data_IF_388247171224
#
_entry.id   IF_388247171224
#
_cell.length_a   1.000
_cell.length_b   1.000
_cell.length_c   1.000
_cell.angle_alpha   90.00
_cell.angle_beta   90.00
_cell.angle_gamma   90.00
#
_symmetry.space_group_name_H-M   'P 1'
#
loop_
_entity.id
_entity.type
_entity.pdbx_description
1 polymer ?
#
# COMPACT_ATOMS: atom_id res chain seq x y z
N UNK A 1 16.93 -17.70 -33.57
CA UNK A 1 15.53 -16.58 -32.48
C UNK A 1 14.64 -16.89 -32.72
N UNK A 2 14.54 -18.09 -30.87
CA UNK A 2 13.15 -18.13 -30.43
C UNK A 2 12.44 -16.74 -30.00
N UNK A 3 10.96 -16.33 -30.98
CA UNK A 3 10.38 -15.55 -30.55
C UNK A 3 9.56 -15.94 -29.37
N UNK A 4 9.95 -15.58 -28.05
CA UNK A 4 9.12 -15.57 -26.81
C UNK A 4 7.87 -15.18 -27.06
N UNK A 5 6.67 -15.90 -27.60
CA UNK A 5 5.12 -15.61 -27.48
C UNK A 5 4.47 -15.35 -25.88
N UNK A 6 4.64 -14.39 -25.89
CA UNK A 6 4.41 -13.40 -23.93
C UNK A 6 3.06 -13.50 -24.14
N UNK A 7 2.31 -13.70 -23.68
CA UNK A 7 0.70 -13.31 -23.66
C UNK A 7 0.17 -13.03 -22.15
N UNK A 8 -0.09 -12.06 -22.42
CA UNK A 8 -0.90 -11.66 -21.29
C UNK A 8 -1.74 -12.53 -20.44
N UNK A 9 -1.58 -12.60 -19.07
CA UNK A 9 -2.29 -13.50 -18.10
C UNK A 9 -3.69 -13.29 -17.91
N UNK A 10 -4.35 -12.68 -17.96
CA UNK A 10 -5.70 -11.44 -17.89
C UNK A 10 -5.87 -11.50 -19.01
N UNK A 11 -5.72 -10.87 -20.16
CA UNK A 11 -7.01 -10.88 -21.45
C UNK A 11 -6.16 -11.86 -22.42
N UNK A 12 -5.10 -12.25 -22.27
CA UNK A 12 -5.03 -13.47 -23.21
C UNK A 12 -4.09 -12.64 -24.38
N UNK A 13 -3.88 -12.03 -24.48
CA UNK A 13 -2.80 -10.67 -26.16
C UNK A 13 -1.60 -10.90 -25.84
N UNK A 14 -1.49 -11.46 -26.89
CA UNK A 14 0.22 -11.20 -27.58
C UNK A 14 0.85 -9.85 -27.46
N UNK A 15 1.75 -10.07 -26.42
CA UNK A 15 2.58 -8.99 -26.45
C UNK A 15 3.73 -9.22 -27.48
N UNK A 16 4.18 -8.47 -28.28
CA UNK A 16 5.05 -8.23 -29.36
C UNK A 16 6.20 -7.12 -28.78
N UNK A 17 6.45 -6.32 -28.05
CA UNK A 17 7.06 -5.68 -27.91
C UNK A 17 7.88 -6.28 -26.77
N UNK A 18 9.63 -6.35 -26.84
CA UNK A 18 10.69 -6.68 -26.01
C UNK A 18 10.42 -5.90 -24.91
N UNK A 19 10.01 -5.94 -23.06
CA UNK A 19 10.30 -5.08 -22.28
C UNK A 19 12.15 -5.33 -21.94
N UNK A 20 12.23 -3.91 -21.45
CA UNK A 20 13.94 -3.68 -20.97
C UNK A 20 13.97 -4.03 -19.73
N UNK A 21 12.56 -4.54 -19.14
CA UNK A 21 12.41 -4.85 -17.59
C UNK A 21 11.65 -6.10 -17.31
N UNK A 22 12.12 -6.37 -16.04
CA UNK A 22 11.25 -7.83 -15.65
C UNK A 22 9.44 -8.04 -15.87
N UNK A 23 9.42 -6.88 -15.32
CA UNK A 23 7.26 -6.44 -15.91
C UNK A 23 7.54 -5.71 -16.87
N UNK A 24 6.39 -6.17 -17.58
CA UNK A 24 5.82 -5.71 -18.78
C UNK A 24 3.92 -5.18 -18.56
N UNK A 25 3.69 -4.06 -19.40
CA UNK A 25 2.78 -3.85 -19.37
C UNK A 25 1.82 -3.99 -20.38
N UNK A 26 0.77 -4.48 -19.94
CA UNK A 26 -0.30 -5.20 -21.60
C UNK A 26 -0.70 -3.95 -21.83
N UNK A 27 -0.73 -3.74 -24.05
CA UNK A 27 -1.05 -2.39 -23.93
C UNK A 27 -2.80 -2.46 -24.49
N UNK A 28 -2.91 -4.16 -24.32
CA UNK A 28 -4.57 -4.04 -24.35
C UNK A 28 -5.29 -4.15 -23.31
N UNK A 29 -5.23 -4.23 -22.46
CA UNK A 29 -5.94 -4.31 -20.83
C UNK A 29 -5.47 -3.45 -19.84
N UNK A 30 -4.00 -3.20 -19.52
CA UNK A 30 -2.88 -2.26 -19.00
C UNK A 30 -2.67 -3.14 -17.19
N UNK A 31 -3.14 -3.98 -17.80
CA UNK A 31 -2.68 -4.96 -16.44
C UNK A 31 -0.81 -5.11 -16.83
N UNK A 32 -0.13 -5.26 -15.71
CA UNK A 32 1.22 -5.49 -15.34
C UNK A 32 1.56 -6.48 -15.14
N UNK A 33 2.65 -7.44 -15.10
CA UNK A 33 3.05 -8.62 -15.25
C UNK A 33 4.35 -8.89 -15.53
N UNK A 34 4.79 -10.31 -14.95
CA UNK A 34 6.18 -10.40 -14.70
C UNK A 34 6.48 -11.94 -16.19
N UNK A 35 7.57 -11.51 -16.48
CA UNK A 35 7.78 -12.63 -17.32
C UNK A 35 8.50 -13.55 -16.83
N UNK A 36 7.51 -14.83 -17.42
CA UNK A 36 8.59 -16.15 -17.01
C UNK A 36 9.57 -16.37 -17.51
N UNK A 37 10.74 -16.57 -16.77
CA UNK A 37 12.03 -16.48 -17.89
C UNK A 37 13.60 -15.79 -17.62
N UNK A 38 13.64 -14.62 -16.78
CA UNK A 38 14.61 -13.94 -16.69
C UNK A 38 14.82 -14.64 -14.90
N UNK A 39 15.96 -15.36 -15.02
CA UNK A 39 16.82 -16.08 -13.98
C UNK A 39 17.62 -14.82 -12.31
N UNK A 40 16.68 -14.61 -12.16
CA UNK A 40 17.19 -14.58 -10.34
C UNK A 40 16.07 -14.62 -9.74
N UNK A 41 16.76 -15.59 -9.23
CA UNK A 41 16.23 -16.49 -8.11
C UNK A 41 15.15 -16.21 -6.99
N UNK A 42 13.92 -16.47 -6.93
CA UNK A 42 12.99 -16.89 -6.27
C UNK A 42 11.36 -16.94 -7.06
N UNK A 43 11.37 -17.90 -6.38
CA UNK A 43 9.98 -18.60 -6.89
C UNK A 43 8.74 -17.96 -6.40
N UNK A 44 8.43 -16.71 -7.90
CA UNK A 44 6.96 -15.64 -7.41
C UNK A 44 6.38 -16.40 -7.50
N UNK A 45 5.52 -17.04 -6.73
CA UNK A 45 4.00 -17.63 -6.55
C UNK A 45 2.86 -16.08 -6.26
N UNK A 46 2.39 -16.56 -7.96
CA UNK A 46 1.49 -15.34 -7.58
C UNK A 46 -0.16 -15.72 -7.31
N UNK A 47 -0.34 -14.76 -6.47
CA UNK A 47 -1.62 -15.72 -5.22
C UNK A 47 -2.74 -16.59 -6.50
N UNK A 48 -3.15 -17.19 -6.28
CA UNK A 48 -4.30 -17.88 -6.59
C UNK A 48 -5.34 -17.50 -6.36
N UNK A 49 -6.62 -17.78 -7.50
CA UNK A 49 -8.21 -17.14 -7.55
C UNK A 49 -8.97 -17.31 -5.94
N UNK A 50 -8.24 -18.66 -5.68
CA UNK A 50 -8.74 -18.72 -4.08
C UNK A 50 -7.83 -18.00 -2.91
N UNK A 51 -6.94 -17.40 -2.93
CA UNK A 51 -6.88 -16.85 -1.95
C UNK A 51 -7.77 -15.26 -2.01
N UNK A 52 -8.81 -14.70 -3.07
CA UNK A 52 -9.12 -13.33 -2.88
C UNK A 52 -11.25 -14.00 -2.65
N UNK A 53 -11.94 -13.42 -1.54
CA UNK A 53 -13.04 -13.36 -1.68
C UNK A 53 -13.33 -11.66 -2.08
N UNK A 54 -14.16 -12.33 -3.29
CA UNK A 54 -15.01 -10.89 -3.81
C UNK A 54 -16.11 -10.86 -4.05
N UNK A 55 -16.66 -9.74 -3.38
CA UNK A 55 -18.65 -9.60 -3.51
C UNK A 55 -18.91 -8.29 -4.37
N UNK A 56 -19.37 -8.50 -5.44
CA UNK A 56 -20.17 -7.24 -5.98
C UNK A 56 -19.09 -6.26 -7.00
N UNK A 57 -17.65 -7.34 -7.16
CA UNK A 57 -16.72 -6.13 -7.47
C UNK A 57 -16.27 -5.18 -6.41
N UNK A 58 -16.34 -5.79 -5.02
CA UNK A 58 -15.64 -6.08 -4.00
C UNK A 58 -14.24 -6.75 -3.49
N UNK A 59 -13.91 -6.59 -3.40
CA UNK A 59 -12.85 -7.21 -2.53
C UNK A 59 -12.50 -7.32 -0.88
N UNK A 60 -13.28 -8.45 -0.24
CA UNK A 60 -13.54 -8.18 1.39
C UNK A 60 -12.80 -9.25 2.09
N UNK A 61 -12.17 -9.70 1.45
CA UNK A 61 -10.78 -11.00 2.13
C UNK A 61 -9.76 -11.46 1.19
N UNK A 62 -8.68 -11.47 1.93
CA UNK A 62 -7.17 -12.19 1.44
C UNK A 62 -7.12 -13.00 2.57
N UNK A 63 -6.82 -14.41 2.07
CA UNK A 63 -6.52 -15.62 3.03
C UNK A 63 -5.25 -16.07 2.32
N UNK A 64 -4.74 -15.55 1.33
CA UNK A 64 -3.10 -16.00 1.09
C UNK A 64 -1.88 -15.75 1.64
N UNK A 65 -1.11 -16.43 1.40
CA UNK A 65 0.20 -16.61 2.00
C UNK A 65 1.13 -16.04 0.94
N UNK A 66 1.00 -15.26 0.07
CA UNK A 66 1.72 -14.98 -1.11
C UNK A 66 2.24 -13.57 -0.80
N UNK A 67 3.71 -13.86 -1.68
CA UNK A 67 4.45 -12.12 -0.45
C UNK A 67 3.81 -11.12 -1.77
N UNK A 68 4.07 -11.87 -3.13
CA UNK A 68 3.76 -11.27 -4.51
C UNK A 68 2.09 -11.16 -4.96
N UNK A 69 1.78 -10.42 -5.20
CA UNK A 69 -0.24 -10.79 -5.71
C UNK A 69 -0.55 -9.65 -6.94
N UNK A 70 -1.14 -10.18 -7.13
CA UNK A 70 -2.34 -10.02 -8.30
C UNK A 70 -3.80 -9.41 -8.21
N UNK A 71 -4.01 -8.53 -7.86
CA UNK A 71 -5.50 -8.69 -7.09
C UNK A 71 -6.11 -8.60 -8.26
N UNK A 72 -7.16 -9.09 -8.35
CA UNK A 72 -8.15 -9.70 -9.57
C UNK A 72 -8.73 -8.72 -10.65
N UNK A 73 -8.76 -8.80 -11.68
CA UNK A 73 -9.40 -7.05 -12.32
C UNK A 73 -10.78 -6.99 -12.67
N UNK A 74 -11.67 -7.99 -12.17
CA UNK A 74 -13.14 -7.07 -11.78
C UNK A 74 -12.98 -6.61 -10.32
N UNK A 75 -11.98 -6.18 -9.42
CA UNK A 75 -11.99 -5.60 -8.33
C UNK A 75 -12.10 -3.97 -8.72
N UNK A 76 -13.33 -3.44 -7.87
CA UNK A 76 -13.34 -2.31 -8.37
C UNK A 76 -12.91 -1.36 -6.99
N UNK A 77 -13.18 -2.26 -6.16
CA UNK A 77 -12.98 -1.48 -4.48
C UNK A 77 -12.59 -2.70 -3.77
N UNK A 78 -11.28 -2.36 -3.23
CA UNK A 78 -10.48 -3.22 -2.03
C UNK A 78 -11.10 -2.29 -0.74
N UNK A 79 -11.94 -3.27 0.45
CA UNK A 79 -12.54 -2.87 1.51
C UNK A 79 -11.48 -2.75 2.66
N UNK A 80 -12.19 -2.23 3.61
CA UNK A 80 -11.36 -1.99 4.81
C UNK A 80 -10.31 -2.93 5.02
N UNK A 81 -9.29 -2.84 5.66
CA UNK A 81 -8.15 -3.54 6.22
C UNK A 81 -8.07 -5.27 5.38
N UNK A 82 -8.46 -5.23 3.80
CA UNK A 82 -8.08 -6.90 3.30
C UNK A 82 -6.58 -7.18 3.64
N UNK A 83 -5.53 -6.56 3.51
CA UNK A 83 -4.78 -7.09 3.02
C UNK A 83 -3.76 -6.37 4.78
N UNK A 84 -4.33 -6.27 5.76
CA UNK A 84 -4.01 -5.75 7.19
C UNK A 84 -2.63 -6.67 7.86
N UNK A 85 -1.41 -6.28 8.22
CA UNK A 85 -0.41 -7.25 8.63
C UNK A 85 -0.05 -8.36 7.38
N UNK A 86 -0.11 -7.97 6.42
CA UNK A 86 -0.15 -9.73 5.23
C UNK A 86 1.51 -9.22 5.26
N UNK A 87 2.19 -10.53 4.60
CA UNK A 87 3.61 -10.54 4.28
C UNK A 87 3.68 -9.89 2.84
N UNK A 88 2.52 -9.13 2.59
CA UNK A 88 2.82 -8.95 1.07
C UNK A 88 4.26 -8.01 0.82
N UNK A 89 5.44 -8.25 -0.04
CA UNK A 89 6.29 -7.48 -0.47
C UNK A 89 5.93 -6.48 -1.75
N UNK A 90 5.30 -6.98 -3.13
CA UNK A 90 4.61 -6.20 -3.80
C UNK A 90 3.21 -6.50 -4.45
N UNK A 91 2.55 -5.36 -4.72
CA UNK A 91 1.17 -5.65 -4.98
C UNK A 91 0.55 -4.83 -6.37
N UNK A 92 0.27 -5.62 -7.54
CA UNK A 92 -0.72 -5.38 -8.44
C UNK A 92 -1.68 -5.47 -8.49
N UNK A 93 -2.24 -4.14 -8.27
CA UNK A 93 -3.54 -3.46 -8.64
C UNK A 93 -4.54 -3.12 -9.89
N UNK A 94 -5.64 -3.54 -9.75
CA UNK A 94 -6.39 -3.63 -11.32
C UNK A 94 -6.55 -2.12 -11.61
N UNK A 95 -6.62 -2.29 -13.40
CA UNK A 95 -6.52 -0.51 -13.67
C UNK A 95 -7.98 0.24 -13.71
N UNK A 96 -8.78 -0.89 -13.37
CA UNK A 96 -10.36 -0.56 -13.16
C UNK A 96 -10.82 -0.06 -11.59
N UNK A 97 -10.05 -0.13 -10.43
CA UNK A 97 -10.08 0.38 -9.35
C UNK A 97 -10.17 1.48 -9.34
N UNK A 98 -11.26 1.67 -8.24
CA UNK A 98 -11.41 3.01 -7.60
C UNK A 98 -11.44 3.43 -6.45
N UNK A 99 -11.69 2.73 -5.92
CA UNK A 99 -11.61 2.55 -3.62
C UNK A 99 -10.46 2.09 -3.59
N UNK A 100 -9.58 2.49 -2.76
CA UNK A 100 -8.66 1.51 -1.57
C UNK A 100 -9.40 1.97 -0.17
N UNK A 101 -9.80 0.98 0.67
CA UNK A 101 -10.26 1.31 1.67
C UNK A 101 -9.17 1.74 3.02
N UNK A 102 -9.93 2.03 4.01
CA UNK A 102 -9.62 2.60 5.43
C UNK A 102 -8.38 1.34 5.52
N UNK A 103 -7.03 1.23 6.11
CA UNK A 103 -6.43 0.40 7.06
C UNK A 103 -6.08 -0.53 5.49
N UNK A 104 -6.59 -0.50 4.50
CA UNK A 104 -6.29 -1.85 3.60
C UNK A 104 -5.05 -2.47 3.63
N UNK A 105 -4.25 -1.39 3.28
CA UNK A 105 -2.46 -2.42 3.58
C UNK A 105 -1.66 -2.09 4.66
N UNK A 106 -2.71 -1.72 6.21
CA UNK A 106 -2.04 -1.29 6.73
C UNK A 106 -1.42 -2.19 7.90
N UNK A 107 -0.21 -2.02 8.46
CA UNK A 107 1.23 -2.95 9.24
C UNK A 107 1.90 -4.02 8.11
N UNK A 108 1.51 -3.91 6.21
CA UNK A 108 2.62 -4.60 5.65
C UNK A 108 3.99 -4.30 5.86
N UNK A 109 4.32 -4.48 6.81
CA UNK A 109 5.91 -4.33 7.12
C UNK A 109 6.77 -4.62 5.40
N UNK A 110 6.69 -5.89 5.04
CA UNK A 110 7.51 -5.88 3.72
C UNK A 110 7.13 -5.28 2.68
N UNK A 111 5.99 -4.59 2.22
CA UNK A 111 5.46 -4.12 1.01
C UNK A 111 6.60 -2.33 0.69
N UNK A 112 7.39 -2.46 -0.17
CA UNK A 112 8.62 -1.87 -0.46
C UNK A 112 8.00 -0.41 -1.38
N UNK A 113 7.48 -0.88 -2.70
CA UNK A 113 6.56 -0.09 -3.35
C UNK A 113 5.07 -0.42 -3.90
N UNK A 114 4.43 0.46 -4.14
CA UNK A 114 2.68 0.34 -4.95
C UNK A 114 2.68 1.87 -5.81
N UNK A 115 2.04 1.11 -7.11
CA UNK A 115 1.26 2.34 -7.82
C UNK A 115 0.03 1.72 -7.82
N UNK A 116 -0.62 3.22 -8.12
CA UNK A 116 -2.13 3.39 -7.63
C UNK A 116 -2.22 4.13 -8.43
N UNK A 117 -2.89 3.09 -9.74
CA UNK A 117 -3.74 3.15 -11.02
C UNK A 117 -4.14 4.23 -10.91
N UNK A 118 -4.62 5.34 -12.26
CA UNK A 118 -5.42 6.46 -12.59
C UNK A 118 -6.59 6.70 -12.34
N UNK A 119 -7.06 5.06 -12.34
CA UNK A 119 -9.02 4.88 -12.17
C UNK A 119 -8.80 5.44 -10.66
N UNK A 120 -7.89 5.46 -9.74
CA UNK A 120 -8.31 5.29 -8.49
C UNK A 120 -8.49 7.00 -7.51
N UNK A 121 -9.80 6.81 -7.23
CA UNK A 121 -10.39 7.72 -6.86
C UNK A 121 -10.47 8.72 -5.38
N UNK A 122 -10.11 7.58 -4.69
CA UNK A 122 -10.11 7.36 -3.19
C UNK A 122 -9.09 6.32 -2.40
N UNK A 123 -8.00 7.01 -1.57
CA UNK A 123 -7.63 6.17 -0.85
C UNK A 123 -8.18 6.83 0.83
N UNK A 124 -8.60 5.30 1.40
CA UNK A 124 -8.94 5.64 2.82
C UNK A 124 -7.67 5.83 3.70
N UNK A 125 -8.45 6.30 4.76
CA UNK A 125 -7.80 6.68 5.69
C UNK A 125 -6.72 5.77 6.28
N UNK A 126 -4.98 5.99 6.83
CA UNK A 126 -4.57 5.11 6.97
C UNK A 126 -3.99 4.10 6.35
N UNK A 127 -4.39 3.92 4.96
CA UNK A 127 -4.15 3.01 4.04
C UNK A 127 -2.98 2.35 3.73
N UNK A 128 -1.80 2.86 4.01
CA UNK A 128 -0.56 1.90 4.07
C UNK A 128 0.14 2.56 5.64
N UNK A 129 -0.83 2.57 6.84
CA UNK A 129 -0.27 3.11 8.11
C UNK A 129 0.74 1.62 8.71
N UNK A 130 1.78 2.46 8.76
CA UNK A 130 3.07 1.47 9.25
C UNK A 130 3.26 0.43 8.55
N UNK A 131 3.33 0.90 7.48
CA UNK A 131 4.21 -0.40 5.65
C UNK A 131 6.04 0.32 6.00
N UNK A 132 6.38 0.14 7.16
CA UNK A 132 7.59 0.53 7.29
C UNK A 132 8.67 0.47 6.46
N UNK A 133 8.55 -0.46 5.78
CA UNK A 133 9.43 -0.34 4.53
C UNK A 133 8.88 0.55 3.13
N UNK A 134 7.95 0.91 3.71
CA UNK A 134 7.24 1.39 2.19
C UNK A 134 8.57 2.64 1.38
N UNK A 135 9.17 2.74 0.71
CA UNK A 135 9.71 3.94 0.72
C UNK A 135 9.36 4.85 -0.98
N UNK A 136 8.44 3.94 -1.74
CA UNK A 136 7.55 4.75 -3.12
C UNK A 136 6.27 4.66 -3.14
N UNK A 137 5.33 5.45 -3.44
CA UNK A 137 4.07 4.82 -3.58
C UNK A 137 4.13 6.38 -5.14
N UNK A 138 3.78 6.03 -6.50
CA UNK A 138 3.27 6.28 -7.34
C UNK A 138 1.64 6.61 -7.86
N UNK A 139 1.54 7.67 -7.84
CA UNK A 139 0.09 8.33 -8.40
C UNK A 139 0.38 7.97 -10.18
N UNK A 140 0.05 7.13 -10.77
CA UNK A 140 -0.58 7.58 -11.96
C UNK A 140 -2.13 8.54 -12.26
N UNK A 141 -2.60 8.83 -11.35
CA UNK A 141 -3.78 9.60 -11.66
C UNK A 141 -3.82 11.21 -10.97
N UNK A 142 -4.22 12.49 -11.34
CA UNK A 142 -3.76 13.73 -10.48
C UNK A 142 -4.91 13.68 -9.96
N UNK A 143 -6.13 12.95 -9.87
CA UNK A 143 -7.19 13.51 -8.97
C UNK A 143 -7.67 12.71 -7.80
N UNK A 144 -6.68 11.50 -7.19
CA UNK A 144 -6.79 10.76 -6.42
C UNK A 144 -6.95 11.54 -4.82
N UNK A 145 -8.30 11.59 -4.79
CA UNK A 145 -8.58 11.78 -2.96
C UNK A 145 -8.01 10.95 -1.67
N UNK A 146 -7.52 11.78 -1.06
CA UNK A 146 -6.69 10.80 0.19
C UNK A 146 -7.20 11.41 1.43
N UNK A 147 -7.34 10.08 2.38
CA UNK A 147 -7.77 10.47 3.56
C UNK A 147 -6.95 11.01 4.49
N UNK A 148 -6.80 10.53 5.92
CA UNK A 148 -5.87 10.93 6.86
C UNK A 148 -4.70 9.84 7.08
N UNK A 149 -3.84 10.74 7.16
CA UNK A 149 -2.63 9.69 7.84
C UNK A 149 -2.29 8.33 6.90
N UNK A 150 -2.33 8.60 5.55
CA UNK A 150 -2.47 7.64 4.56
C UNK A 150 -1.09 6.32 4.84
N UNK A 151 0.04 7.26 4.55
CA UNK A 151 1.60 6.78 4.54
C UNK A 151 2.22 7.10 5.98
N UNK A 152 1.32 7.21 7.03
CA UNK A 152 1.72 7.38 8.51
C UNK A 152 2.71 6.68 8.69
N UNK A 153 3.93 6.33 9.52
CA UNK A 153 5.02 5.28 9.82
C UNK A 153 5.59 4.57 8.83
N UNK A 154 5.52 5.22 7.91
CA UNK A 154 6.29 4.72 6.41
C UNK A 154 7.80 5.22 6.58
N UNK A 155 8.60 4.53 5.61
CA UNK A 155 9.66 5.05 5.50
C UNK A 155 9.62 6.62 4.18
N UNK A 156 8.92 6.22 3.70
CA UNK A 156 8.08 7.51 2.71
C UNK A 156 8.57 8.88 3.91
N UNK A 157 7.69 8.63 4.40
CA UNK A 157 7.29 9.63 5.33
C UNK A 157 7.79 10.18 5.74
N UNK A 158 8.85 9.40 6.77
CA UNK A 158 9.72 9.69 7.15
C UNK A 158 11.12 10.41 6.11
N UNK A 159 11.47 9.74 5.27
CA UNK A 159 12.22 10.50 4.33
C UNK A 159 11.59 12.05 4.03
N UNK A 160 10.66 12.02 3.72
CA UNK A 160 9.51 12.93 3.45
C UNK A 160 9.70 14.15 5.06
N UNK A 161 9.93 14.06 5.77
CA UNK A 161 10.32 15.07 6.68
C UNK A 161 11.48 15.02 7.12
N UNK A 162 12.99 14.29 6.25
CA UNK A 162 13.88 14.72 6.99
C UNK A 162 14.23 15.70 5.40
N UNK A 163 13.60 15.91 4.46
CA UNK A 163 13.37 16.56 3.29
C UNK A 163 12.96 18.41 3.99
N UNK A 164 12.18 18.45 4.84
CA UNK A 164 12.10 19.65 5.24
C UNK A 164 12.72 20.14 6.40
N UNK A 165 13.06 21.86 5.53
CA UNK A 165 13.79 22.66 6.63
C UNK A 165 13.40 22.72 8.49
N UNK A 166 14.19 22.61 9.58
CA UNK A 166 14.41 22.55 10.80
C UNK A 166 13.23 23.55 11.64
N UNK A 167 12.87 24.55 10.71
CA UNK A 167 12.19 25.57 10.91
C UNK A 167 10.62 24.69 10.73
N UNK A 168 10.30 24.02 9.78
CA UNK A 168 8.84 23.57 9.37
C UNK A 168 8.76 22.17 10.29
N UNK A 169 10.08 21.89 10.14
CA UNK A 169 10.06 20.29 11.28
C UNK A 169 9.66 20.58 12.80
N UNK A 170 10.14 21.62 13.28
CA UNK A 170 9.94 22.27 14.46
C UNK A 170 7.78 22.80 14.52
N UNK A 171 7.68 23.40 13.34
CA UNK A 171 6.26 23.63 13.26
C UNK A 171 5.06 22.44 13.49
N UNK A 172 5.30 21.34 12.39
CA UNK A 172 5.10 20.49 12.19
C UNK A 172 4.95 19.47 13.80
N UNK A 173 5.97 19.24 14.82
CA UNK A 173 6.09 18.52 15.68
C UNK A 173 5.45 19.84 16.42
N UNK A 174 5.17 21.02 16.69
CA UNK A 174 4.45 21.38 18.21
C UNK A 174 3.00 21.38 17.37
N UNK A 175 2.61 21.67 16.36
CA UNK A 175 1.36 21.16 15.69
C UNK A 175 0.61 19.49 16.35
N UNK A 176 1.65 18.63 15.55
CA UNK A 176 1.35 17.35 16.11
C UNK A 176 0.80 16.84 17.72
N UNK A 177 1.75 18.17 18.61
CA UNK A 177 1.75 18.20 20.12
C UNK A 177 0.77 18.65 20.11
N UNK A 178 -0.03 19.59 20.20
CA UNK A 178 -1.11 20.98 20.23
C UNK A 178 -2.31 19.42 20.06
N UNK A 179 -2.29 18.74 18.90
CA UNK A 179 -3.03 17.77 18.66
C UNK A 179 -3.28 16.89 19.52
N UNK A 180 -2.01 16.10 19.80
CA UNK A 180 -2.39 15.21 20.62
C UNK A 180 -2.68 15.65 22.39
N UNK A 181 -2.51 16.90 22.71
CA UNK A 181 -3.00 17.90 23.98
C UNK A 181 -4.24 17.73 24.14
N UNK A 182 -4.92 18.11 22.84
CA UNK A 182 -6.26 18.74 22.81
C UNK A 182 -7.07 17.31 22.91
N UNK A 183 -6.80 16.01 22.06
CA UNK A 183 -6.82 14.74 22.66
C UNK A 183 -6.88 13.86 23.33
N UNK A 184 -6.38 14.64 24.38
CA UNK A 184 -5.47 14.04 26.09
C UNK A 184 -4.43 12.69 25.46
N UNK A 185 -3.72 12.96 24.55
CA UNK A 185 -2.81 11.72 24.02
C UNK A 185 -1.81 12.14 24.36
N UNK A 186 -0.72 10.44 24.34
CA UNK A 186 0.16 10.42 24.73
C UNK A 186 1.36 11.72 23.75
N UNK A 187 2.15 12.78 24.76
CA UNK A 187 2.79 13.73 23.68
C UNK A 187 3.98 12.99 22.81
N UNK A 188 4.60 11.99 23.16
CA UNK A 188 5.24 11.22 22.56
C UNK A 188 5.23 10.04 21.87
N UNK A 189 4.22 9.37 21.54
CA UNK A 189 4.05 8.07 20.63
C UNK A 189 2.15 9.02 20.23
N UNK A 190 1.68 9.85 20.91
CA UNK A 190 0.10 9.59 20.32
C UNK A 190 -0.42 8.69 20.65
N UNK A 191 -0.34 7.43 21.81
CA UNK A 191 -1.55 6.68 22.17
C UNK A 191 -1.88 6.96 23.62
N UNK A 192 -3.45 6.65 23.80
CA UNK A 192 -3.89 6.40 25.30
C UNK A 192 -3.61 6.59 26.38
N UNK A 193 -3.33 7.14 27.45
CA UNK A 193 -3.34 6.72 28.77
C UNK A 193 -4.21 5.76 29.11
N UNK A 194 -4.04 4.73 30.08
CA UNK A 194 -4.45 3.95 30.88
C UNK A 194 -5.39 4.32 32.32
N UNK A 195 -6.01 3.81 33.34
CA UNK A 195 -6.56 4.40 34.15
C UNK A 195 -5.25 4.77 35.72
N UNK A 196 -4.10 4.35 35.04
CA UNK A 196 -3.03 5.11 36.23
C UNK A 196 -2.23 6.03 35.69
N UNK A 197 -2.84 6.88 34.58
CA UNK A 197 -2.38 7.35 33.61
C UNK A 197 -0.84 7.47 33.00
N UNK A 198 -0.27 5.70 32.85
CA UNK A 198 0.25 5.53 32.38
C UNK A 198 0.13 5.56 30.73
N UNK A 199 1.19 5.88 29.99
CA UNK A 199 0.86 6.01 28.42
C UNK A 199 0.72 4.39 27.67
N UNK A 200 -0.36 3.96 27.20
CA UNK A 200 -0.53 2.59 26.67
C UNK A 200 0.62 2.22 25.86
N UNK A 201 1.31 2.88 24.79
CA UNK A 201 2.68 3.10 23.79
C UNK A 201 3.93 2.79 24.91
N UNK A 202 4.26 3.84 25.30
CA UNK A 202 5.45 4.16 25.43
C UNK A 202 6.23 4.46 27.47
N UNK A 203 4.72 3.40 27.92
CA UNK A 203 4.90 3.41 29.22
C UNK A 203 5.09 4.65 30.11
N UNK A 204 5.11 5.96 30.12
CA UNK A 204 5.46 7.08 30.22
C UNK A 204 4.24 7.75 30.83
N UNK A 205 4.47 8.15 32.04
CA UNK A 205 3.32 8.89 33.22
C UNK A 205 2.88 9.94 32.35
N UNK A 206 1.75 10.40 32.41
CA UNK A 206 1.03 11.77 32.13
C UNK A 206 1.82 12.90 33.24
N UNK A 207 2.54 14.21 32.45
CA UNK A 207 3.12 14.88 33.10
C UNK A 207 1.34 15.65 33.28
N UNK A 208 1.49 16.14 34.33
CA UNK A 208 0.13 17.15 34.89
C UNK A 208 0.57 18.90 34.60
#
# INVERSE_FOLDING_TARGET
MESLDIRCPNCGASITEMPTSDFVKCTFCDAFFKIPGNKTGSAVTVGGKDDFVIKSSVLTEFNGANTVITVPQIVEKIADGVFRGSGITNVLLPGFLKEIGAYAFADCQNLRSVVIPASVRYVGNRAFWRCTNLSQIEFLGANTELGEGVVLGTELYRNFLQSYDNEIKAQIEEDTLKTRKIYGLCPYCGNNYNIWGKCKGCGRKKNN
#
